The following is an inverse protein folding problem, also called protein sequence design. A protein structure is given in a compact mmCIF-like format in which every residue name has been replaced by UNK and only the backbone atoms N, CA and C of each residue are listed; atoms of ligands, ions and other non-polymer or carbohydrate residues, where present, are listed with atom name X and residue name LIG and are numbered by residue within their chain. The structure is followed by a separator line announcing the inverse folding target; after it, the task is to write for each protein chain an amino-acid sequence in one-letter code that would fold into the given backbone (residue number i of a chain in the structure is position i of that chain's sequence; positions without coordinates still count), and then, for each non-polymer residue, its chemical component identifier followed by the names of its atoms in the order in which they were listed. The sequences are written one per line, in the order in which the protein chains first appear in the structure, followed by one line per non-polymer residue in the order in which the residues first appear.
data_IF_169394385357
#
_entry.id   IF_169394385357
#
_cell.length_a   1.000
_cell.length_b   1.000
_cell.length_c   1.000
_cell.angle_alpha   90.00
_cell.angle_beta   90.00
_cell.angle_gamma   90.00
#
_symmetry.space_group_name_H-M   'P 1'
#
loop_
_entity.id
_entity.type
_entity.pdbx_description
1 polymer ?
#
# COMPACT_ATOMS: atom_id res chain seq x y z
N UNK A 1 -21.42 -20.52 15.25
CA UNK A 1 -22.49 -19.27 15.02
C UNK A 1 -21.62 -18.69 16.56
N UNK A 2 -21.08 -17.36 16.56
CA UNK A 2 -20.20 -17.57 18.02
C UNK A 2 -21.92 -16.66 18.87
N UNK A 3 -21.87 -17.16 19.82
CA UNK A 3 -23.11 -17.31 20.35
C UNK A 3 -22.16 -15.65 21.60
N UNK A 4 -23.67 -14.39 21.43
CA UNK A 4 -23.26 -13.20 21.55
C UNK A 4 -24.09 -13.61 23.39
N UNK A 5 -23.66 -14.27 24.03
CA UNK A 5 -24.78 -14.71 25.35
C UNK A 5 -24.84 -13.38 26.20
N UNK A 6 -23.73 -12.85 25.96
CA UNK A 6 -23.63 -11.75 27.42
C UNK A 6 -23.41 -10.37 26.50
N UNK A 7 -23.57 -9.22 27.93
CA UNK A 7 -23.06 -7.64 27.02
C UNK A 7 -21.87 -7.44 27.27
N UNK A 8 -21.20 -8.06 28.18
CA UNK A 8 -19.95 -8.00 27.77
C UNK A 8 -19.24 -8.36 26.43
N UNK A 9 -19.64 -9.47 25.95
CA UNK A 9 -19.06 -10.54 24.34
C UNK A 9 -19.96 -9.31 22.98
N UNK A 10 -20.93 -9.00 23.07
CA UNK A 10 -21.90 -8.15 22.69
C UNK A 10 -21.08 -6.75 22.36
N UNK A 11 -20.44 -5.96 23.39
CA UNK A 11 -19.46 -5.14 23.75
C UNK A 11 -18.30 -5.32 22.55
N UNK A 12 -17.57 -6.13 23.29
CA UNK A 12 -16.38 -6.35 22.74
C UNK A 12 -16.30 -7.37 20.77
N UNK A 13 -17.92 -7.68 20.57
CA UNK A 13 -17.88 -7.73 19.01
C UNK A 13 -18.03 -6.77 18.02
N UNK A 14 -18.81 -5.88 18.39
CA UNK A 14 -19.38 -5.04 18.37
C UNK A 14 -18.27 -3.29 18.28
N UNK A 15 -17.55 -3.37 19.15
CA UNK A 15 -16.24 -2.50 19.86
C UNK A 15 -14.79 -2.86 18.50
N UNK A 16 -15.31 -4.35 18.06
CA UNK A 16 -13.71 -4.94 17.50
C UNK A 16 -14.58 -4.60 16.20
N UNK A 17 -15.71 -4.47 15.43
CA UNK A 17 -16.09 -4.40 14.10
C UNK A 17 -16.24 -2.96 14.22
N UNK A 18 -16.31 -2.11 14.72
CA UNK A 18 -16.36 -0.79 14.42
C UNK A 18 -15.43 0.29 14.31
N UNK A 19 -14.08 -0.83 15.07
CA UNK A 19 -13.11 -0.03 14.82
C UNK A 19 -12.06 -0.69 13.62
N UNK A 20 -12.67 -2.30 12.86
CA UNK A 20 -12.02 -2.54 11.95
C UNK A 20 -12.96 -1.53 10.62
N UNK A 21 -14.12 -1.02 10.74
CA UNK A 21 -14.89 -0.63 9.67
C UNK A 21 -14.68 1.29 9.96
N UNK A 22 -13.68 1.85 11.08
CA UNK A 22 -12.84 2.23 10.94
C UNK A 22 -11.75 2.53 10.41
N UNK A 23 -10.59 1.86 10.47
CA UNK A 23 -9.42 1.43 9.80
C UNK A 23 -9.78 1.12 8.20
N UNK A 24 -10.91 0.30 8.19
CA UNK A 24 -11.12 0.35 6.70
C UNK A 24 -11.38 1.72 6.13
N UNK A 25 -12.40 2.36 6.30
CA UNK A 25 -12.03 3.95 6.04
C UNK A 25 -10.77 4.80 5.98
N UNK A 26 -10.21 4.94 6.81
CA UNK A 26 -8.82 5.64 6.77
C UNK A 26 -8.29 4.84 5.70
N UNK A 27 -8.01 3.35 5.80
CA UNK A 27 -7.04 2.82 4.43
C UNK A 27 -7.17 2.95 3.30
N UNK A 28 -8.46 2.82 2.53
CA UNK A 28 -8.95 3.55 1.94
C UNK A 28 -9.01 4.83 0.86
N UNK A 29 -9.36 5.96 2.53
CA UNK A 29 -8.49 7.30 2.03
C UNK A 29 -7.66 7.94 2.12
N UNK A 30 -6.52 6.90 2.09
CA UNK A 30 -5.09 7.16 2.44
C UNK A 30 -4.28 7.43 1.90
N UNK A 31 -3.92 9.35 1.89
CA UNK A 31 -3.53 9.34 0.95
C UNK A 31 -1.86 10.16 1.33
N UNK A 32 -0.52 10.22 1.02
CA UNK A 32 0.82 10.38 1.63
C UNK A 32 0.74 12.23 1.35
N UNK A 33 0.78 12.37 3.20
CA UNK A 33 0.56 14.12 3.46
C UNK A 33 2.00 14.70 2.65
N UNK A 34 1.85 15.93 2.37
CA UNK A 34 2.56 17.03 1.74
C UNK A 34 3.92 16.80 2.44
N UNK A 35 4.36 17.14 3.82
CA UNK A 35 5.36 16.71 4.43
C UNK A 35 5.82 15.33 5.11
N UNK A 36 4.94 14.38 4.73
CA UNK A 36 5.22 12.84 5.49
C UNK A 36 6.12 12.53 4.11
N UNK A 37 7.20 11.38 4.92
CA UNK A 37 8.02 11.13 4.03
C UNK A 37 7.45 9.42 3.92
N UNK A 38 7.84 8.79 2.20
CA UNK A 38 7.22 7.95 1.95
C UNK A 38 7.40 6.37 2.80
N UNK A 39 8.47 6.69 3.77
CA UNK A 39 8.48 5.74 4.50
C UNK A 39 7.40 5.29 5.78
N UNK A 40 6.94 6.70 6.14
CA UNK A 40 5.83 6.83 7.31
C UNK A 40 4.98 6.83 6.76
N UNK A 41 4.29 7.27 5.39
CA UNK A 41 3.02 6.54 4.66
C UNK A 41 2.77 5.16 4.57
N UNK A 42 4.37 4.31 3.99
CA UNK A 42 4.12 2.56 3.72
C UNK A 42 3.73 2.52 4.94
N UNK A 43 4.44 2.31 5.89
CA UNK A 43 4.55 1.79 7.20
C UNK A 43 3.28 1.86 8.02
N UNK A 44 2.38 3.26 8.17
CA UNK A 44 1.10 3.16 8.41
C UNK A 44 -0.03 2.20 7.25
N UNK A 45 0.26 2.51 6.07
CA UNK A 45 -0.31 1.65 4.72
C UNK A 45 -0.22 0.31 5.43
N UNK A 46 0.56 -0.28 5.47
CA UNK A 46 1.02 -1.92 5.77
C UNK A 46 -0.12 -1.99 7.10
N UNK A 47 0.31 -1.28 8.35
CA UNK A 47 -0.29 -1.59 9.15
C UNK A 47 -1.61 -1.50 9.17
N UNK A 48 -2.70 -0.42 8.34
CA UNK A 48 -3.80 -0.22 8.38
C UNK A 48 -4.73 -1.69 7.39
N UNK A 49 -3.80 -2.30 6.67
CA UNK A 49 -3.92 -3.36 5.94
C UNK A 49 -4.38 -4.60 6.82
N UNK A 50 -3.15 -5.16 7.70
CA UNK A 50 -2.76 -5.79 8.67
C UNK A 50 -3.78 -6.15 9.53
N UNK A 51 -4.42 -4.90 10.01
CA UNK A 51 -5.53 -4.46 10.85
C UNK A 51 -6.78 -4.60 10.37
N UNK A 52 -6.84 -4.11 9.18
CA UNK A 52 -8.16 -4.41 8.55
C UNK A 52 -8.32 -6.35 8.17
N UNK A 53 -7.23 -6.67 7.04
CA UNK A 53 -7.31 -7.79 7.12
C UNK A 53 -5.93 -8.43 7.16
N UNK A 54 -5.73 -9.16 8.24
CA UNK A 54 -4.40 -10.13 8.50
C UNK A 54 -3.37 -11.13 7.33
N UNK A 55 -4.71 -11.13 6.50
CA UNK A 55 -4.53 -12.07 5.58
C UNK A 55 -4.79 -11.18 4.04
N UNK A 56 -4.49 -10.20 3.90
CA UNK A 56 -4.29 -9.26 3.05
C UNK A 56 -3.21 -10.12 1.96
N UNK A 57 -3.11 -9.82 0.63
CA UNK A 57 -2.14 -10.25 0.24
C UNK A 57 -1.20 -9.17 -0.44
N UNK A 58 -0.19 -9.38 -0.42
CA UNK A 58 0.81 -8.46 -1.41
C UNK A 58 0.67 -7.46 -2.39
N UNK A 59 -0.75 -7.88 -3.09
CA UNK A 59 -0.92 -6.85 -4.20
C UNK A 59 -2.13 -6.10 -4.09
N UNK A 60 -2.54 -6.67 -3.22
CA UNK A 60 -3.97 -5.76 -2.81
C UNK A 60 -2.98 -4.57 -1.97
N UNK A 61 -2.05 -4.95 -0.88
CA UNK A 61 -1.00 -3.86 0.08
C UNK A 61 -1.06 -3.19 -0.80
N UNK A 62 0.15 -3.58 -2.07
CA UNK A 62 0.61 -2.63 -3.44
C UNK A 62 -0.65 -1.73 -3.69
N UNK A 63 -1.60 -2.24 -4.16
CA UNK A 63 -2.82 -1.08 -5.05
C UNK A 63 -2.62 -0.23 -3.47
N UNK A 64 -3.09 -0.53 -2.49
CA UNK A 64 -3.77 0.82 -1.43
C UNK A 64 -2.67 2.04 -1.75
N UNK A 65 -1.17 1.56 -1.41
CA UNK A 65 -0.01 1.97 -0.93
C UNK A 65 0.05 3.06 -2.47
N UNK A 66 -0.08 2.38 -3.87
CA UNK A 66 0.05 2.87 -5.11
C UNK A 66 -0.69 4.14 -5.34
N UNK A 67 -2.27 3.75 -4.49
CA UNK A 67 -3.11 4.87 -4.40
C UNK A 67 -3.27 5.98 -4.17
N UNK A 68 -2.29 6.18 -3.11
CA UNK A 68 -2.65 7.42 -2.06
C UNK A 68 -0.97 7.92 -2.58
N UNK A 69 -0.10 7.38 -2.98
CA UNK A 69 1.49 7.66 -2.83
C UNK A 69 1.56 9.41 -4.00
N UNK A 70 2.48 10.13 -3.78
CA UNK A 70 2.42 11.57 -4.64
C UNK A 70 2.97 11.17 -5.80
N UNK A 71 2.29 11.73 -6.72
CA UNK A 71 2.29 11.73 -8.21
C UNK A 71 3.77 12.10 -8.41
N UNK A 72 4.12 12.58 -7.57
CA UNK A 72 6.10 13.15 -8.65
C UNK A 72 6.42 12.16 -7.73
N UNK A 73 6.71 11.13 -7.25
CA UNK A 73 7.56 10.03 -6.96
C UNK A 73 6.99 8.57 -8.22
N UNK A 74 5.46 8.53 -8.76
CA UNK A 74 4.77 7.78 -9.73
C UNK A 74 5.68 7.85 -10.79
N UNK A 75 5.92 9.26 -11.38
CA UNK A 75 7.42 9.53 -12.43
C UNK A 75 8.54 8.84 -12.75
N UNK A 76 9.07 8.61 -11.12
CA UNK A 76 10.71 8.65 -11.33
C UNK A 76 10.57 7.06 -11.43
N UNK A 77 9.38 6.05 -10.84
CA UNK A 77 9.78 4.34 -11.76
C UNK A 77 9.29 4.43 -12.74
N UNK A 78 8.88 5.44 -13.61
CA UNK A 78 9.11 5.13 -15.10
C UNK A 78 10.30 5.50 -16.31
N UNK A 79 10.85 6.26 -15.93
CA UNK A 79 12.10 6.14 -16.60
C UNK A 79 12.93 5.01 -16.41
N UNK A 80 12.59 4.44 -17.74
CA UNK A 80 13.00 3.31 -18.69
C UNK A 80 14.30 4.20 -19.22
N UNK A 81 15.55 3.44 -18.01
CA UNK A 81 16.89 3.19 -18.82
C UNK A 81 16.53 2.97 -20.46
N UNK A 82 16.73 3.94 -21.57
CA UNK A 82 16.80 3.40 -22.79
C UNK A 82 18.78 2.69 -22.62
N UNK A 83 19.04 1.72 -22.93
CA UNK A 83 20.34 0.86 -22.95
C UNK A 83 20.08 1.17 -24.55
N UNK A 84 20.97 2.27 -24.44
CA UNK A 84 21.03 2.94 -26.28
C UNK A 84 22.10 1.05 -26.28
N UNK A 85 21.28 0.40 -27.45
CA UNK A 85 22.27 -0.60 -28.50
C UNK A 85 23.50 0.21 -29.15
N UNK A 86 24.85 0.39 -28.54
CA UNK A 86 25.68 0.83 -29.45
C UNK A 86 26.35 -0.50 -30.47
N UNK A 87 26.33 -0.17 -31.40
CA UNK A 87 26.11 -1.02 -32.39
C UNK A 87 27.96 -0.73 -33.13
N UNK A 88 28.89 -1.67 -32.64
CA UNK A 88 30.39 -1.99 -32.51
C UNK A 88 30.29 -1.80 -34.23
N UNK A 89 30.67 -0.72 -34.76
CA UNK A 89 31.20 -0.88 -36.19
C UNK A 89 32.83 -1.50 -36.20
N UNK A 90 32.95 -3.10 -36.36
CA UNK A 90 34.43 -3.47 -36.58
C UNK A 90 35.02 -3.03 -38.28
N UNK A 91 36.02 -2.11 -38.36
CA UNK A 91 36.94 -1.51 -39.33
C UNK A 91 37.29 -2.84 -39.59
N UNK A 92 37.40 -3.38 -41.16
CA UNK A 92 38.31 -4.58 -41.60
C UNK A 92 39.35 -3.35 -42.25
N UNK A 93 40.64 -3.65 -41.75
CA UNK A 93 41.82 -3.23 -42.91
C UNK A 93 42.90 -4.42 -42.61
N UNK A 94 42.49 -4.95 -44.00
CA UNK A 94 43.33 -5.47 -44.82
C UNK A 94 43.56 -6.60 -45.33
#
# INVERSE_FOLDING_TARGET
MNDIDTWTKFKEVITHRYLLSLASKKLRNREQGLQESVIDYCEDVIELCETVDPDMTDQSNLNYLMQGLKSSLKKRSSTKKTIKSTRIHTSSSN
#
